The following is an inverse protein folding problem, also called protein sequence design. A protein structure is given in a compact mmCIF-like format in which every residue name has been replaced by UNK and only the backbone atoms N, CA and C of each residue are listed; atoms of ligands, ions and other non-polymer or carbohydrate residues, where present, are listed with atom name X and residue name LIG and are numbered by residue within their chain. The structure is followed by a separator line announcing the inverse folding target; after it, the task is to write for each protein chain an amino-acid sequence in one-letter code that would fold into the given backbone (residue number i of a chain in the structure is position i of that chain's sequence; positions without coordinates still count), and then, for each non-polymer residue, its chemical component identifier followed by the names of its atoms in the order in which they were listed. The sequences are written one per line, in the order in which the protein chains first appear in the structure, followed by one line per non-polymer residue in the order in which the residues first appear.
data_IF_718339311890
#
_entry.id   IF_718339311890
#
_cell.length_a   1.000
_cell.length_b   1.000
_cell.length_c   1.000
_cell.angle_alpha   90.00
_cell.angle_beta   90.00
_cell.angle_gamma   90.00
#
_symmetry.space_group_name_H-M   'P 1'
#
loop_
_entity.id
_entity.type
_entity.pdbx_description
1 polymer ?
#
# COMPACT_ATOMS: atom_id res chain seq x y z
N UNK A 1 49.72 25.74 41.97
CA UNK A 1 50.73 24.83 42.41
C UNK A 1 50.76 23.85 40.80
N UNK A 2 51.48 23.76 39.87
CA UNK A 2 51.34 22.94 38.90
C UNK A 2 52.27 21.59 39.38
N UNK A 3 51.78 20.51 39.59
CA UNK A 3 51.89 19.04 39.82
C UNK A 3 52.98 18.93 38.69
N UNK A 4 53.87 18.25 39.09
CA UNK A 4 54.85 17.61 37.75
C UNK A 4 54.19 16.68 37.11
N UNK A 5 54.53 16.76 35.75
CA UNK A 5 54.18 15.27 34.78
C UNK A 5 54.39 14.44 35.13
N UNK A 6 53.44 13.33 36.13
CA UNK A 6 53.62 12.35 36.04
C UNK A 6 53.05 10.94 35.16
N UNK A 7 53.57 10.89 34.47
CA UNK A 7 53.27 9.72 33.33
C UNK A 7 53.40 8.47 33.90
N UNK A 8 52.88 7.05 33.71
CA UNK A 8 52.64 5.45 33.38
C UNK A 8 54.21 5.37 33.43
N UNK A 9 54.93 4.37 33.56
CA UNK A 9 56.06 3.98 33.49
C UNK A 9 56.59 2.96 32.23
N UNK A 10 55.12 2.97 31.96
CA UNK A 10 54.34 1.80 30.61
C UNK A 10 55.34 2.98 29.74
N UNK A 11 54.86 4.45 29.28
CA UNK A 11 55.33 5.22 28.41
C UNK A 11 56.91 5.92 28.66
N UNK A 12 57.78 5.35 29.35
CA UNK A 12 59.01 5.77 29.82
C UNK A 12 60.12 5.89 27.93
N UNK A 13 59.99 4.65 27.35
CA UNK A 13 60.23 4.41 26.35
C UNK A 13 60.33 5.58 25.22
N UNK A 14 58.97 6.05 25.13
CA UNK A 14 58.05 7.54 24.42
C UNK A 14 58.83 9.03 24.97
N UNK A 15 58.84 8.76 25.92
CA UNK A 15 59.12 9.91 26.79
C UNK A 15 60.55 10.10 27.11
N UNK A 16 61.67 9.16 26.97
CA UNK A 16 63.43 9.33 26.76
C UNK A 16 63.12 9.71 24.86
N UNK A 17 62.53 9.79 24.70
CA UNK A 17 62.68 10.44 23.00
C UNK A 17 62.34 12.16 23.20
N UNK A 18 61.59 12.29 24.23
CA UNK A 18 61.18 13.40 24.43
C UNK A 18 62.25 14.70 24.87
N UNK A 19 61.76 16.31 24.22
CA UNK A 19 62.80 17.18 25.19
C UNK A 19 61.71 17.32 26.68
N UNK A 20 61.87 17.91 27.73
CA UNK A 20 61.68 18.31 28.69
C UNK A 20 60.13 19.36 28.79
N UNK A 21 59.99 20.12 27.51
CA UNK A 21 59.16 21.20 27.23
C UNK A 21 58.13 20.49 26.57
N UNK A 22 58.56 19.39 25.87
CA UNK A 22 57.52 18.83 24.68
C UNK A 22 56.43 17.57 26.03
N UNK A 23 57.14 17.06 26.85
CA UNK A 23 56.62 16.09 28.06
C UNK A 23 55.58 17.21 28.85
N UNK A 24 55.95 18.24 29.02
CA UNK A 24 54.66 19.30 29.87
C UNK A 24 53.81 19.69 29.21
N UNK A 25 54.16 20.01 27.67
CA UNK A 25 52.94 20.57 26.98
C UNK A 25 52.28 19.51 26.50
N UNK A 26 52.54 18.26 26.47
CA UNK A 26 51.62 16.63 26.11
C UNK A 26 51.04 16.60 27.69
N UNK A 27 51.18 16.68 29.09
CA UNK A 27 50.46 16.72 29.70
C UNK A 27 49.51 17.75 30.05
N UNK A 28 50.07 18.74 29.66
CA UNK A 28 48.63 19.91 29.80
C UNK A 28 48.00 19.88 28.61
N UNK A 29 48.19 19.36 27.38
CA UNK A 29 46.76 19.00 26.08
C UNK A 29 46.28 17.88 27.36
N UNK A 30 46.57 16.95 27.80
CA UNK A 30 45.90 15.75 28.41
C UNK A 30 44.63 15.99 29.27
N UNK A 31 45.54 17.03 30.34
CA UNK A 31 44.74 17.57 31.24
C UNK A 31 43.93 18.66 31.60
N UNK A 32 44.16 19.31 30.27
CA UNK A 32 43.68 20.93 29.77
C UNK A 32 42.75 21.27 28.72
N UNK A 33 42.56 19.44 28.09
CA UNK A 33 41.65 19.37 27.13
C UNK A 33 39.97 20.18 26.74
N UNK A 34 40.02 21.03 26.18
CA UNK A 34 38.24 21.52 25.51
C UNK A 34 37.09 20.50 25.58
N UNK A 35 37.88 19.33 25.16
CA UNK A 35 36.16 18.10 25.09
C UNK A 35 37.09 17.27 26.04
N UNK A 36 36.43 16.75 26.63
CA UNK A 36 37.35 15.31 28.27
C UNK A 36 38.06 15.95 28.06
N UNK A 37 38.62 16.18 29.25
CA UNK A 37 39.92 16.34 29.87
C UNK A 37 40.10 14.69 30.74
N UNK A 38 41.48 14.77 30.85
CA UNK A 38 41.79 12.94 31.60
C UNK A 38 41.68 13.62 32.78
N UNK A 39 41.68 13.37 33.82
CA UNK A 39 41.77 13.35 35.53
C UNK A 39 43.42 13.31 35.82
N UNK A 40 44.12 13.74 36.09
CA UNK A 40 45.11 13.65 37.08
C UNK A 40 45.37 11.85 37.08
N UNK A 41 44.80 11.09 37.59
CA UNK A 41 44.40 9.92 38.23
C UNK A 41 44.95 8.89 36.61
N UNK A 42 43.22 9.44 35.47
CA UNK A 42 43.71 8.67 33.85
C UNK A 42 44.63 8.97 33.41
N UNK A 43 45.36 10.19 33.78
CA UNK A 43 46.44 10.69 32.83
C UNK A 43 47.91 9.92 33.39
N UNK A 44 47.57 9.60 34.62
CA UNK A 44 48.74 8.80 35.14
C UNK A 44 48.75 7.46 35.07
N UNK A 45 47.47 6.37 34.44
CA UNK A 45 47.12 5.32 34.12
C UNK A 45 47.56 5.20 32.46
N UNK A 46 46.97 3.66 32.43
CA UNK A 46 47.33 3.31 30.84
C UNK A 46 46.36 3.77 29.98
N UNK A 47 46.22 4.67 28.81
CA UNK A 47 45.37 5.15 28.02
C UNK A 47 45.38 5.35 26.66
N UNK A 48 44.68 4.83 25.89
CA UNK A 48 45.25 4.87 24.45
C UNK A 48 45.44 6.12 23.60
N UNK A 49 44.71 7.32 24.40
CA UNK A 49 44.73 8.55 24.00
C UNK A 49 46.24 8.98 24.68
N UNK A 50 46.67 8.75 25.31
CA UNK A 50 48.06 9.06 25.55
C UNK A 50 49.01 8.45 24.62
N UNK A 51 48.85 7.30 24.47
CA UNK A 51 49.82 6.64 24.13
C UNK A 51 49.77 7.30 22.58
N UNK A 52 48.94 7.04 21.76
CA UNK A 52 48.58 7.78 20.47
C UNK A 52 49.12 9.50 19.87
N UNK A 53 49.00 10.63 21.69
CA UNK A 53 49.70 11.82 21.16
C UNK A 53 51.30 11.86 21.76
N UNK A 54 51.63 10.94 22.64
CA UNK A 54 52.91 10.47 22.64
C UNK A 54 53.62 9.80 21.45
N UNK A 55 52.83 9.39 20.74
CA UNK A 55 53.91 8.66 19.62
C UNK A 55 53.60 9.89 18.41
N UNK A 56 52.38 10.33 18.54
CA UNK A 56 52.63 11.65 17.23
C UNK A 56 53.66 12.45 17.43
N UNK A 57 53.90 12.90 18.73
CA UNK A 57 54.98 14.17 19.04
C UNK A 57 56.04 13.28 19.23
N UNK A 58 56.78 12.07 18.90
CA UNK A 58 57.92 11.73 18.81
C UNK A 58 58.09 11.38 17.82
N UNK A 59 57.01 11.47 16.51
CA UNK A 59 57.35 11.16 14.45
C UNK A 59 57.67 12.74 14.58
N UNK A 60 56.46 13.63 15.25
CA UNK A 60 56.83 15.23 14.97
C UNK A 60 58.00 15.54 15.07
N UNK A 61 58.81 15.14 16.88
CA UNK A 61 60.19 15.69 16.92
C UNK A 61 61.10 15.32 16.29
N UNK A 62 61.15 13.98 15.76
CA UNK A 62 61.94 13.07 14.83
C UNK A 62 61.99 13.95 13.34
N UNK A 63 60.84 14.56 13.05
CA UNK A 63 60.64 14.93 11.48
C UNK A 63 61.59 16.35 11.47
N UNK A 64 60.82 17.39 12.99
CA UNK A 64 61.54 18.41 12.95
C UNK A 64 63.03 18.24 13.48
N UNK A 65 63.55 17.48 14.08
CA UNK A 65 64.86 17.75 13.73
C UNK A 65 65.56 17.12 12.87
N UNK A 66 65.15 16.40 11.79
CA UNK A 66 65.53 15.74 10.39
C UNK A 66 65.42 16.87 9.40
N UNK A 67 64.50 17.71 9.64
CA UNK A 67 64.89 19.32 9.14
C UNK A 67 65.53 19.70 9.42
N UNK A 68 65.76 20.54 10.69
CA UNK A 68 67.22 21.35 11.00
C UNK A 68 68.26 20.59 10.80
N UNK A 69 68.43 19.31 10.78
CA UNK A 69 69.81 18.73 10.39
C UNK A 69 70.17 18.70 8.66
N UNK A 70 68.83 18.57 8.05
CA UNK A 70 69.32 18.92 6.74
C UNK A 70 69.29 20.22 6.77
N UNK A 71 69.24 21.15 6.58
CA UNK A 71 68.82 22.64 6.56
C UNK A 71 70.60 23.26 7.53
N UNK A 72 70.99 22.75 8.45
CA UNK A 72 72.18 22.84 8.93
C UNK A 72 73.31 22.43 8.12
N UNK A 73 73.47 21.28 7.23
CA UNK A 73 73.99 20.47 6.73
C UNK A 73 74.56 21.53 5.43
N UNK A 74 72.92 21.74 4.88
CA UNK A 74 72.73 22.61 3.25
C UNK A 74 73.41 23.89 3.58
N UNK A 75 73.93 24.54 4.79
CA UNK A 75 74.15 25.76 5.00
C UNK A 75 75.70 25.49 5.46
N UNK A 76 76.22 24.62 5.59
CA UNK A 76 77.62 23.90 5.73
C UNK A 76 78.68 23.63 5.05
N UNK A 77 78.30 23.16 4.07
CA UNK A 77 78.73 22.45 3.06
C UNK A 77 79.58 23.91 1.91
N UNK A 78 80.32 24.20 1.61
CA UNK A 78 81.08 25.45 1.51
C UNK A 78 81.08 25.19 -0.14
N UNK A 79 80.57 24.21 -0.93
CA UNK A 79 80.68 23.87 -2.50
C UNK A 79 78.90 24.34 -2.94
N UNK A 80 79.14 25.19 -3.35
CA UNK A 80 77.58 25.58 -4.20
C UNK A 80 77.87 24.51 -5.63
N UNK A 81 78.46 24.56 -6.00
CA UNK A 81 78.35 23.15 -7.19
C UNK A 81 77.65 22.04 -6.76
N UNK A 82 78.14 21.88 -5.70
CA UNK A 82 77.39 20.59 -5.16
C UNK A 82 75.84 20.65 -4.97
N UNK A 83 75.09 21.72 -4.63
CA UNK A 83 73.79 21.49 -4.28
C UNK A 83 73.10 21.88 -5.55
N UNK A 84 73.83 22.50 -6.29
CA UNK A 84 72.79 22.63 -7.87
C UNK A 84 72.38 20.83 -8.82
N UNK A 85 73.83 20.37 -8.80
CA UNK A 85 73.71 19.01 -9.34
C UNK A 85 72.31 18.37 -8.34
N UNK A 86 72.16 18.30 -7.20
CA UNK A 86 71.47 17.85 -6.16
C UNK A 86 69.89 17.96 -6.62
N UNK A 87 69.74 19.33 -7.01
CA UNK A 87 68.57 20.15 -7.48
C UNK A 87 67.77 19.50 -8.32
N UNK A 88 68.93 19.95 -9.48
CA UNK A 88 68.66 18.85 -10.94
C UNK A 88 68.13 17.34 -10.70
N UNK A 89 68.82 16.83 -9.86
CA UNK A 89 68.53 15.24 -9.11
C UNK A 89 66.99 15.47 -8.70
N UNK A 90 66.84 16.47 -7.95
CA UNK A 90 65.42 16.63 -7.63
C UNK A 90 63.94 16.28 -8.78
N UNK A 91 64.43 17.50 -9.52
CA UNK A 91 63.62 17.96 -10.50
C UNK A 91 63.32 17.13 -11.22
N UNK A 92 63.86 16.24 -11.52
CA UNK A 92 63.88 14.79 -12.70
C UNK A 92 63.20 13.51 -11.71
N UNK A 93 63.33 13.43 -10.33
CA UNK A 93 62.67 13.13 -9.90
C UNK A 93 61.08 13.51 -9.27
N UNK A 94 60.68 14.44 -9.42
CA UNK A 94 59.82 15.04 -8.93
C UNK A 94 58.44 15.42 -10.68
N UNK A 95 59.44 14.91 -11.61
CA UNK A 95 58.83 15.00 -12.74
C UNK A 95 58.99 13.35 -13.21
N UNK A 96 59.33 12.56 -12.97
CA UNK A 96 59.07 11.27 -12.81
C UNK A 96 57.76 10.58 -11.89
N UNK A 97 57.87 11.39 -10.83
CA UNK A 97 56.83 10.89 -9.86
C UNK A 97 55.11 11.93 -10.35
N UNK A 98 55.43 12.71 -10.94
CA UNK A 98 54.08 13.47 -11.14
C UNK A 98 53.56 13.01 -13.10
N UNK A 99 54.62 12.19 -13.73
CA UNK A 99 54.13 11.29 -14.70
C UNK A 99 53.43 10.10 -14.02
N UNK A 100 54.15 9.04 -13.24
CA UNK A 100 53.38 8.13 -12.70
C UNK A 100 52.02 8.12 -12.04
N UNK A 101 52.07 9.53 -11.21
CA UNK A 101 50.69 10.08 -10.68
C UNK A 101 49.59 9.93 -12.02
N UNK A 102 50.06 10.70 -12.92
CA UNK A 102 49.21 10.99 -13.56
C UNK A 102 48.67 9.67 -14.56
N UNK A 103 49.75 8.64 -14.70
CA UNK A 103 49.06 7.32 -15.12
C UNK A 103 48.47 6.85 -14.62
N UNK A 104 48.73 6.65 -13.25
CA UNK A 104 47.84 6.25 -12.33
C UNK A 104 46.49 6.30 -11.97
N UNK A 105 46.21 8.19 -12.28
CA UNK A 105 45.13 8.66 -12.03
C UNK A 105 43.99 8.44 -13.38
N UNK A 106 44.94 7.98 -14.66
CA UNK A 106 44.05 8.11 -15.61
C UNK A 106 43.89 6.70 -15.75
N UNK A 107 44.20 5.40 -15.28
CA UNK A 107 44.25 4.53 -15.33
C UNK A 107 42.77 4.00 -14.21
N UNK A 108 43.00 4.95 -12.90
CA UNK A 108 41.84 4.60 -12.13
C UNK A 108 40.38 5.24 -12.99
N UNK A 109 40.66 6.58 -13.74
CA UNK A 109 39.64 7.14 -14.10
C UNK A 109 38.95 6.22 -15.26
N UNK A 110 39.66 5.58 -16.17
CA UNK A 110 39.33 4.46 -17.42
C UNK A 110 38.60 3.45 -16.57
N UNK A 111 39.19 2.93 -15.16
CA UNK A 111 38.15 1.49 -14.53
C UNK A 111 36.96 2.00 -13.64
N UNK A 112 36.81 3.44 -13.46
CA UNK A 112 35.62 3.83 -12.96
C UNK A 112 34.68 4.23 -14.21
N UNK A 113 35.22 4.70 -15.16
CA UNK A 113 34.31 5.02 -16.43
C UNK A 113 33.38 3.78 -16.83
N UNK A 114 35.09 2.73 -17.30
CA UNK A 114 33.73 1.34 -17.71
C UNK A 114 33.05 1.23 -16.63
N UNK A 115 33.10 0.81 -15.48
CA UNK A 115 32.18 0.18 -14.18
C UNK A 115 30.90 0.79 -14.74
N UNK A 116 31.00 2.49 -14.34
CA UNK A 116 29.91 2.93 -14.45
C UNK A 116 29.40 3.01 -15.51
N UNK A 117 29.91 2.93 -17.24
CA UNK A 117 28.95 2.86 -17.73
C UNK A 117 28.38 1.45 -17.70
N UNK A 118 28.72 0.08 -17.28
CA UNK A 118 28.02 -1.56 -17.31
C UNK A 118 27.36 -1.32 -16.26
N UNK A 119 27.10 -0.32 -15.06
CA UNK A 119 25.93 -0.08 -14.03
C UNK A 119 24.95 0.76 -15.08
N UNK A 120 25.05 1.71 -15.83
CA UNK A 120 24.20 2.01 -16.57
C UNK A 120 23.47 1.23 -17.18
N UNK A 121 24.30 0.74 -18.26
CA UNK A 121 23.58 -0.35 -18.65
C UNK A 121 22.51 -1.64 -18.35
N UNK A 122 23.20 -2.16 -17.18
CA UNK A 122 22.61 -2.95 -15.94
C UNK A 122 21.33 -2.59 -15.76
N UNK A 123 21.29 -0.96 -15.44
CA UNK A 123 20.02 -0.18 -14.46
C UNK A 123 18.98 -0.41 -15.88
N UNK A 124 19.66 0.47 -16.80
CA UNK A 124 18.53 0.62 -18.01
C UNK A 124 17.88 -0.89 -18.49
N UNK A 125 18.50 -2.01 -18.84
CA UNK A 125 18.08 -3.59 -19.14
C UNK A 125 17.22 -3.48 -18.05
N UNK A 126 17.76 -3.69 -16.81
CA UNK A 126 16.22 -3.86 -15.43
C UNK A 126 15.27 -2.71 -15.78
N UNK A 127 15.51 -1.69 -16.08
CA UNK A 127 14.10 -0.92 -15.89
C UNK A 127 13.42 -1.22 -17.23
N UNK A 128 13.99 -1.70 -18.49
CA UNK A 128 12.92 -1.85 -19.39
C UNK A 128 12.44 -3.45 -19.36
N UNK A 129 13.13 -4.61 -18.49
CA UNK A 129 12.07 -5.56 -18.53
C UNK A 129 11.07 -5.36 -17.13
N UNK A 130 11.28 -4.28 -16.15
CA UNK A 130 10.63 -4.25 -15.27
C UNK A 130 9.42 -3.10 -15.77
N UNK A 131 9.56 -2.22 -16.84
CA UNK A 131 8.60 -1.41 -17.32
C UNK A 131 7.61 -3.14 -18.42
N UNK A 132 8.25 -3.53 -19.15
CA UNK A 132 7.87 -4.63 -19.85
C UNK A 132 6.99 -5.89 -19.34
N UNK A 133 7.47 -6.14 -18.01
CA UNK A 133 6.52 -6.90 -16.75
C UNK A 133 5.53 -6.33 -16.50
N UNK A 134 5.59 -4.58 -16.33
CA UNK A 134 4.18 -4.14 -15.77
C UNK A 134 3.56 -4.02 -16.71
N UNK A 135 3.88 -4.02 -17.85
CA UNK A 135 2.47 -3.96 -18.82
C UNK A 135 2.14 -5.07 -19.35
N UNK A 136 2.83 -6.13 -19.32
CA UNK A 136 2.53 -7.40 -19.70
C UNK A 136 1.61 -7.90 -18.06
N UNK A 137 1.49 -7.71 -16.84
CA UNK A 137 0.69 -7.81 -15.96
C UNK A 137 -0.58 -6.80 -15.85
N UNK A 138 -0.56 -5.60 -16.34
CA UNK A 138 -1.83 -4.79 -16.78
C UNK A 138 -1.98 -5.56 -17.51
N UNK A 139 -1.97 -5.85 -18.71
CA UNK A 139 -2.65 -6.53 -20.03
C UNK A 139 -3.56 -7.56 -19.50
N UNK A 140 -2.64 -8.63 -18.54
CA UNK A 140 -2.85 -9.91 -18.30
C UNK A 140 -4.41 -9.88 -17.19
N UNK A 141 -4.25 -8.58 -16.54
CA UNK A 141 -5.16 -8.08 -15.59
C UNK A 141 -6.56 -7.64 -16.03
N UNK A 142 -6.29 -7.06 -16.89
CA UNK A 142 -7.07 -6.35 -18.44
C UNK A 142 -8.11 -7.35 -18.96
N UNK A 143 -7.66 -8.78 -19.18
CA UNK A 143 -8.24 -9.51 -20.03
C UNK A 143 -9.00 -10.84 -19.30
N UNK A 144 -8.52 -10.90 -18.19
CA UNK A 144 -8.81 -11.28 -16.63
C UNK A 144 -10.42 -11.11 -16.39
N UNK A 145 -10.17 -9.37 -15.99
CA UNK A 145 -11.53 -8.85 -15.65
C UNK A 145 -12.70 -8.50 -17.16
N UNK A 146 -12.31 -8.62 -18.35
CA UNK A 146 -13.28 -8.30 -19.15
C UNK A 146 -13.54 -9.73 -19.30
N UNK A 147 -13.54 -11.26 -19.06
CA UNK A 147 -13.35 -12.54 -19.19
C UNK A 147 -14.58 -12.43 -18.35
N UNK A 148 -13.58 -12.07 -16.68
CA UNK A 148 -14.94 -12.36 -15.87
C UNK A 148 -16.11 -11.68 -15.68
N UNK A 149 -16.03 -10.16 -16.15
CA UNK A 149 -17.41 -9.58 -16.52
C UNK A 149 -18.21 -10.44 -17.81
N UNK A 150 -17.60 -11.08 -18.80
CA UNK A 150 -18.92 -11.57 -19.56
C UNK A 150 -19.45 -12.79 -18.95
N UNK A 151 -18.58 -13.45 -18.10
CA UNK A 151 -19.37 -14.46 -17.66
C UNK A 151 -20.64 -14.50 -16.55
N UNK A 152 -19.59 -12.95 -15.98
CA UNK A 152 -20.98 -12.47 -14.94
C UNK A 152 -22.49 -12.15 -15.29
N UNK A 153 -22.14 -11.65 -16.81
CA UNK A 153 -23.21 -11.59 -17.40
C UNK A 153 -23.88 -12.51 -17.83
N UNK A 154 -23.44 -13.54 -18.78
CA UNK A 154 -23.86 -14.48 -18.76
C UNK A 154 -24.54 -15.52 -18.03
N UNK A 155 -23.88 -15.44 -16.76
CA UNK A 155 -24.79 -16.26 -15.82
C UNK A 155 -26.29 -14.81 -15.33
N UNK A 156 -26.23 -13.95 -15.42
CA UNK A 156 -26.93 -12.66 -14.74
C UNK A 156 -28.23 -12.85 -15.74
N UNK A 157 -27.89 -13.13 -16.95
CA UNK A 157 -29.14 -13.08 -18.07
C UNK A 157 -29.72 -14.33 -17.76
N UNK A 158 -28.68 -15.64 -17.78
CA UNK A 158 -29.71 -16.87 -18.11
C UNK A 158 -30.33 -16.86 -16.43
N UNK A 159 -30.22 -16.14 -15.60
CA UNK A 159 -30.70 -16.41 -14.06
C UNK A 159 -31.98 -15.56 -14.59
N UNK A 160 -32.28 -14.47 -14.60
CA UNK A 160 -32.99 -13.61 -15.24
C UNK A 160 -34.07 -14.33 -16.32
N UNK A 161 -33.47 -14.67 -17.52
CA UNK A 161 -34.22 -15.77 -17.99
C UNK A 161 -35.05 -16.42 -17.56
N UNK A 162 -34.29 -17.68 -16.85
CA UNK A 162 -35.27 -18.96 -16.41
C UNK A 162 -36.16 -18.04 -15.12
N UNK A 163 -35.78 -16.76 -13.88
CA UNK A 163 -36.60 -16.92 -13.55
C UNK A 163 -38.18 -16.15 -14.11
N UNK A 164 -38.03 -15.63 -14.87
CA UNK A 164 -38.61 -15.08 -16.55
C UNK A 164 -39.64 -15.88 -16.45
N UNK A 165 -39.33 -17.45 -17.06
CA UNK A 165 -39.84 -18.35 -17.36
C UNK A 165 -40.73 -19.11 -16.48
N UNK A 166 -40.27 -19.26 -14.78
CA UNK A 166 -40.86 -20.04 -14.06
C UNK A 166 -41.61 -18.99 -13.87
N UNK A 167 -42.40 -17.76 -13.85
CA UNK A 167 -42.94 -16.90 -13.49
C UNK A 167 -44.10 -16.56 -14.37
N UNK A 168 -43.71 -16.81 -15.38
CA UNK A 168 -44.75 -16.44 -16.79
C UNK A 168 -45.55 -17.95 -16.82
N UNK A 169 -44.83 -19.07 -16.49
CA UNK A 169 -45.31 -20.34 -16.54
C UNK A 169 -46.71 -20.12 -15.03
N UNK A 170 -46.19 -20.04 -14.30
CA UNK A 170 -46.67 -19.58 -12.65
C UNK A 170 -48.09 -18.80 -13.11
N UNK A 171 -47.83 -17.44 -13.88
CA UNK A 171 -49.02 -16.89 -13.90
C UNK A 171 -50.18 -17.76 -14.98
N UNK A 172 -49.74 -18.24 -16.13
CA UNK A 172 -50.30 -19.21 -17.00
C UNK A 172 -51.22 -20.07 -16.25
N UNK A 173 -50.83 -20.36 -15.12
CA UNK A 173 -51.29 -22.16 -14.63
C UNK A 173 -52.27 -21.29 -13.50
N UNK A 174 -52.05 -20.41 -13.36
CA UNK A 174 -53.18 -19.50 -11.95
C UNK A 174 -54.16 -19.01 -12.87
N UNK A 175 -54.31 -18.33 -14.09
CA UNK A 175 -55.42 -18.09 -14.88
C UNK A 175 -55.65 -19.35 -15.43
N UNK A 176 -55.12 -20.37 -15.87
CA UNK A 176 -56.00 -21.45 -16.33
C UNK A 176 -57.01 -22.10 -14.66
N UNK A 177 -56.59 -22.49 -13.52
CA UNK A 177 -57.21 -22.56 -12.63
C UNK A 177 -58.40 -21.65 -12.55
N UNK A 178 -58.38 -20.16 -12.24
CA UNK A 178 -59.06 -18.97 -12.24
C UNK A 178 -60.60 -19.45 -13.32
N UNK A 179 -60.05 -19.71 -14.80
CA UNK A 179 -61.01 -19.42 -15.67
C UNK A 179 -62.26 -20.80 -15.73
N UNK A 180 -61.50 -21.88 -15.08
CA UNK A 180 -61.97 -23.29 -14.74
C UNK A 180 -63.14 -23.05 -13.62
N UNK A 181 -62.13 -22.53 -12.57
CA UNK A 181 -63.19 -21.99 -11.16
C UNK A 181 -64.46 -20.96 -11.64
N UNK A 182 -63.93 -19.79 -12.58
CA UNK A 182 -65.21 -19.28 -13.20
C UNK A 182 -66.33 -19.81 -13.97
N UNK A 183 -65.76 -20.58 -14.59
CA UNK A 183 -66.69 -22.02 -15.62
C UNK A 183 -67.78 -22.57 -14.76
N UNK A 184 -67.34 -22.50 -13.75
CA UNK A 184 -67.99 -23.59 -12.86
C UNK A 184 -68.63 -22.79 -12.19
N UNK A 185 -68.23 -21.68 -11.68
CA UNK A 185 -69.73 -20.64 -11.18
C UNK A 185 -70.86 -20.04 -12.14
N UNK A 186 -70.56 -20.01 -13.02
CA UNK A 186 -70.98 -19.51 -14.39
C UNK A 186 -72.33 -20.61 -14.51
N UNK A 187 -72.13 -22.13 -14.27
CA UNK A 187 -72.60 -22.92 -14.76
C UNK A 187 -73.54 -23.68 -13.22
N UNK A 188 -73.20 -22.92 -12.15
CA UNK A 188 -74.20 -22.69 -10.52
C UNK A 188 -75.06 -21.05 -10.91
N UNK A 189 -74.59 -19.96 -11.66
CA UNK A 189 -75.39 -18.84 -11.69
C UNK A 189 -76.57 -19.60 -12.77
N UNK A 190 -76.14 -19.38 -14.17
CA UNK A 190 -77.00 -20.53 -14.80
C UNK A 190 -78.33 -21.31 -14.44
N UNK A 191 -77.80 -22.62 -13.05
CA UNK A 191 -79.15 -23.25 -12.49
C UNK A 191 -79.95 -22.16 -11.55
N UNK A 192 -79.33 -21.17 -11.21
CA UNK A 192 -80.22 -20.12 -9.77
C UNK A 192 -81.02 -19.51 -10.82
N UNK A 193 -80.48 -18.89 -11.85
CA UNK A 193 -81.19 -18.03 -12.73
C UNK A 193 -82.40 -18.81 -13.21
N UNK A 194 -82.48 -20.15 -13.93
CA UNK A 194 -83.42 -20.80 -14.32
C UNK A 194 -84.18 -21.39 -13.04
N UNK A 195 -83.90 -21.99 -12.13
CA UNK A 195 -85.05 -22.10 -10.34
C UNK A 195 -85.48 -20.78 -10.20
N UNK A 196 -85.29 -19.38 -10.06
CA UNK A 196 -85.99 -17.98 -10.10
C UNK A 196 -86.37 -17.69 -11.18
N UNK A 197 -86.10 -18.13 -12.27
CA UNK A 197 -87.33 -17.69 -13.00
C UNK A 197 -88.68 -18.98 -12.88
N UNK A 198 -88.52 -20.34 -12.96
CA UNK A 198 -89.52 -21.31 -12.19
C UNK A 198 -90.39 -20.28 -11.17
N UNK A 199 -89.44 -20.30 -10.02
CA UNK A 199 -90.18 -19.82 -9.02
C UNK A 199 -91.39 -18.42 -9.27
N UNK A 200 -90.57 -17.58 -10.11
CA UNK A 200 -91.66 -16.52 -10.39
C UNK A 200 -92.34 -16.93 -11.44
N UNK A 201 -92.90 -17.90 -12.12
CA UNK A 201 -93.73 -18.53 -13.11
C UNK A 201 -94.74 -18.79 -12.14
N UNK A 202 -94.12 -19.57 -11.02
CA UNK A 202 -95.56 -20.25 -10.19
C UNK A 202 -95.92 -19.53 -9.06
N UNK A 203 -95.16 -18.05 -8.66
CA UNK A 203 -95.88 -17.49 -7.96
C UNK A 203 -96.93 -16.68 -8.58
N UNK A 204 -96.85 -16.39 -10.23
CA UNK A 204 -97.41 -15.89 -10.33
C UNK A 204 -98.96 -16.57 -11.04
N UNK A 205 -98.97 -17.66 -11.16
CA UNK A 205 -100.19 -18.62 -11.41
C UNK A 205 -100.96 -19.04 -10.20
N UNK A 206 -99.57 -19.08 -8.81
CA UNK A 206 -100.80 -19.19 -7.59
C UNK A 206 -101.47 -18.06 -6.86
N UNK A 207 -100.76 -16.83 -7.65
CA UNK A 207 -101.64 -15.72 -7.83
C UNK A 207 -102.28 -15.46 -7.99
N UNK A 208 -102.94 -15.68 -9.43
CA UNK A 208 -104.24 -15.71 -10.82
C UNK A 208 -105.35 -16.56 -9.89
N UNK A 209 -104.76 -17.92 -9.26
CA UNK A 209 -105.92 -18.95 -8.82
C UNK A 209 -106.45 -18.26 -7.39
N UNK A 210 -105.09 -17.63 -6.54
CA UNK A 210 -105.97 -16.90 -5.23
C UNK A 210 -106.65 -15.84 -5.76
N UNK A 211 -106.46 -15.04 -6.59
CA UNK A 211 -107.36 -14.07 -7.39
C UNK A 211 -108.76 -14.53 -7.33
N UNK A 212 -108.64 -15.78 -8.07
CA UNK A 212 -109.77 -16.09 -9.39
C UNK A 212 -110.73 -17.01 -7.51
N UNK A 213 -110.14 -17.49 -6.82
CA UNK A 213 -110.99 -17.85 -5.74
C UNK A 213 -111.70 -16.89 -4.98
N UNK A 214 -110.84 -15.81 -4.36
CA UNK A 214 -111.49 -14.66 -3.59
C UNK A 214 -113.09 -14.12 -4.22
N UNK A 215 -112.38 -14.19 -5.95
CA UNK A 215 -113.86 -13.65 -6.46
C UNK A 215 -114.97 -14.39 -6.68
N UNK A 216 -114.54 -15.82 -6.21
CA UNK A 216 -115.70 -17.03 -6.58
C UNK A 216 -116.30 -16.54 -4.97
N UNK A 217 -115.54 -16.43 -3.82
CA UNK A 217 -115.85 -15.97 -2.69
C UNK A 217 -117.08 -14.72 -2.58
N UNK A 218 -116.34 -14.22 -2.62
CA UNK A 218 -116.93 -12.44 -3.09
C UNK A 218 -118.59 -12.98 -3.65
N UNK A 219 -118.34 -13.43 -4.68
CA UNK A 219 -120.14 -13.60 -5.65
C UNK A 219 -120.29 -14.90 -4.59
N UNK A 220 -120.09 -15.70 -3.96
CA UNK A 220 -120.78 -16.58 -3.05
C UNK A 220 -121.38 -15.62 -1.58
N UNK A 221 -120.91 -15.07 -1.27
CA UNK A 221 -121.09 -13.95 -0.27
C UNK A 221 -122.33 -13.12 -0.26
N UNK A 222 -122.05 -12.51 -1.86
CA UNK A 222 -122.63 -11.57 -2.28
C UNK A 222 -124.52 -12.09 -2.45
N UNK A 223 -124.26 -13.26 -3.52
CA UNK A 223 -125.49 -14.24 -3.00
C UNK A 223 -126.09 -14.51 -1.98
N UNK A 224 -125.41 -15.15 -0.85
CA UNK A 224 -125.78 -15.10 0.16
C UNK A 224 -126.75 -14.02 0.74
N UNK A 225 -125.74 -12.86 0.87
CA UNK A 225 -126.98 -11.45 1.64
C UNK A 225 -127.98 -11.38 0.46
N UNK A 226 -127.93 -11.70 -0.79
CA UNK A 226 -129.46 -11.18 -1.69
C UNK A 226 -130.20 -12.42 -0.91
N UNK A 227 -129.90 -13.69 -0.70
CA UNK A 227 -131.07 -14.68 0.06
C UNK A 227 -131.58 -14.02 1.19
N UNK A 228 -130.44 -13.51 2.13
CA UNK A 228 -131.15 -13.28 3.76
C UNK A 228 -131.70 -12.15 3.65
N UNK A 229 -131.77 -10.95 2.28
CA UNK A 229 -132.92 -9.90 2.13
C UNK A 229 -134.15 -10.01 1.86
N UNK A 230 -133.91 -10.96 1.01
CA UNK A 230 -135.37 -11.64 0.58
C UNK A 230 -136.18 -12.71 1.81
N UNK A 231 -135.53 -13.44 2.61
CA UNK A 231 -136.34 -14.28 3.57
C UNK A 231 -136.79 -13.29 4.95
N UNK A 232 -136.16 -11.61 5.06
CA UNK A 232 -136.54 -11.16 5.85
C UNK A 232 -137.65 -9.77 5.46
N UNK A 233 -138.36 -9.90 3.94
CA UNK A 233 -139.18 -9.33 3.37
C UNK A 233 -140.61 -10.12 3.80
#
# INVERSE_FOLDING_TARGET
MSSQPHFNEHYKSLLDQLPPSMKKDAWLRLTTRKNNPLSEEQARGIHPDIEELLTSNVNRYHKSKNCQKIKIEANTTSDGTSTFSRLDGFEKQLEEREFCVQQWKNNIKKTIEAQVAEERKHLKDEYDALKSRLESEYNNCMVDIKQKTYSFKHQLESQHNSCLAELEKQYKSHISALDKANAVKDKKIGKLSSTISQLKNEKRDIKKTADSVFKDLEDIIFTKDLKIIVLND
#
